data_IF_279488229324
#
_entry.id   IF_279488229324
#
_cell.length_a   1.000
_cell.length_b   1.000
_cell.length_c   1.000
_cell.angle_alpha   90.00
_cell.angle_beta   90.00
_cell.angle_gamma   90.00
#
_symmetry.space_group_name_H-M   'P 1'
#
loop_
_entity.id
_entity.type
_entity.pdbx_description
1 polymer ?
#
# COMPACT_ATOMS: atom_id res chain seq x y z
N UNK A 1 -16.12 -44.55 51.65
CA UNK A 1 -15.40 -43.90 51.26
C UNK A 1 -15.51 -43.02 49.86
N UNK A 2 -16.28 -42.68 49.10
CA UNK A 2 -16.05 -42.62 47.64
C UNK A 2 -15.56 -41.06 47.21
N UNK A 3 -13.98 -40.67 46.61
CA UNK A 3 -13.60 -39.97 46.20
C UNK A 3 -14.02 -39.39 44.69
N UNK A 4 -14.79 -38.31 44.65
CA UNK A 4 -14.83 -37.74 42.81
C UNK A 4 -13.74 -37.10 42.66
N UNK A 5 -13.31 -37.14 41.79
CA UNK A 5 -12.10 -36.57 41.11
C UNK A 5 -12.94 -35.84 40.18
N UNK A 6 -13.55 -34.34 40.31
CA UNK A 6 -13.73 -33.49 39.20
C UNK A 6 -12.65 -32.76 38.24
N UNK A 7 -12.73 -33.10 36.91
CA UNK A 7 -11.86 -32.88 36.24
C UNK A 7 -12.41 -31.40 35.24
N UNK A 8 -11.93 -30.05 35.93
CA UNK A 8 -12.06 -29.30 35.16
C UNK A 8 -11.39 -29.37 33.86
N UNK A 9 -12.15 -29.25 32.78
CA UNK A 9 -11.84 -28.66 31.61
C UNK A 9 -11.50 -27.00 31.13
N UNK A 10 -10.44 -26.58 31.47
CA UNK A 10 -10.24 -25.12 30.59
C UNK A 10 -10.30 -25.00 29.53
N UNK A 11 -11.93 -24.83 28.57
CA UNK A 11 -11.35 -24.57 27.61
C UNK A 11 -10.64 -22.79 27.14
N UNK A 12 -9.59 -23.34 26.95
CA UNK A 12 -8.82 -21.86 26.03
C UNK A 12 -9.68 -21.68 24.81
N UNK A 13 -10.32 -20.47 24.91
CA UNK A 13 -10.62 -19.73 23.46
C UNK A 13 -9.58 -19.44 22.95
N UNK A 14 -9.98 -20.16 22.18
CA UNK A 14 -8.52 -19.56 20.81
C UNK A 14 -8.83 -17.89 20.21
N UNK A 15 -8.43 -16.65 20.92
CA UNK A 15 -9.36 -15.68 19.90
C UNK A 15 -8.66 -15.36 18.68
N UNK A 16 -9.39 -15.31 17.67
CA UNK A 16 -9.71 -15.50 16.10
C UNK A 16 -8.10 -14.05 16.35
N UNK A 17 -7.41 -14.71 15.33
CA UNK A 17 -6.38 -13.79 14.68
C UNK A 17 -7.28 -12.63 14.19
N UNK A 18 -6.76 -11.35 14.63
CA UNK A 18 -7.10 -10.35 13.75
C UNK A 18 -6.56 -10.19 12.53
N UNK A 19 -7.34 -9.92 11.69
CA UNK A 19 -7.10 -10.55 10.02
C UNK A 19 -5.95 -9.54 9.76
N UNK A 20 -4.87 -9.65 9.38
CA UNK A 20 -3.83 -8.38 8.82
C UNK A 20 -4.90 -7.34 8.17
N UNK A 21 -4.37 -5.91 8.23
CA UNK A 21 -4.90 -4.83 7.57
C UNK A 21 -4.57 -4.81 6.29
N UNK A 22 -5.05 -4.92 5.03
CA UNK A 22 -4.49 -4.56 4.04
C UNK A 22 -4.39 -3.60 3.16
N UNK A 23 -3.52 -3.06 2.56
CA UNK A 23 -3.47 -1.85 1.88
C UNK A 23 -4.39 -2.02 0.31
N UNK A 24 -5.24 -1.22 0.14
CA UNK A 24 -5.93 -1.06 -1.01
C UNK A 24 -5.67 -0.06 -1.97
N UNK A 25 -4.76 1.29 -1.81
CA UNK A 25 -4.83 2.09 -2.46
C UNK A 25 -3.45 3.05 -1.51
N UNK A 26 -3.22 4.48 -2.49
CA UNK A 26 -2.27 5.57 -2.02
C UNK A 26 -3.46 6.70 -1.56
N UNK A 27 -2.88 7.91 -0.92
CA UNK A 27 -3.60 9.17 -0.92
C UNK A 27 -2.86 9.88 -0.96
N UNK A 28 -2.71 11.12 -2.03
CA UNK A 28 -1.81 12.00 -2.44
C UNK A 28 -1.98 12.73 -1.57
N UNK A 29 -0.94 13.30 -0.60
CA UNK A 29 -0.88 14.00 0.32
C UNK A 29 -1.10 15.50 0.08
N UNK A 30 0.21 15.85 -1.28
CA UNK A 30 0.33 17.08 -1.63
C UNK A 30 -1.18 17.52 -2.21
N UNK A 31 -2.19 16.94 -3.01
CA UNK A 31 -3.63 17.19 -3.13
C UNK A 31 -4.55 17.28 -1.73
N UNK A 32 -4.19 16.27 -0.61
CA UNK A 32 -4.84 16.16 0.51
C UNK A 32 -4.87 17.44 1.59
N UNK A 33 -3.73 17.99 0.82
CA UNK A 33 -3.46 19.56 1.28
C UNK A 33 -3.69 20.66 0.82
N UNK A 34 -4.61 20.33 -0.53
CA UNK A 34 -5.12 21.24 -2.15
C UNK A 34 -4.13 21.90 -2.56
N UNK A 35 -2.66 21.11 -2.92
CA UNK A 35 -1.88 21.46 -4.16
C UNK A 35 -1.33 20.47 -4.95
N UNK A 36 -0.54 20.86 -5.71
CA UNK A 36 -0.15 20.11 -6.67
C UNK A 36 1.76 19.61 -6.61
N UNK A 37 2.29 19.57 -7.60
CA UNK A 37 3.98 19.14 -7.28
C UNK A 37 4.08 20.53 -7.20
N UNK A 38 5.17 20.69 -6.47
CA UNK A 38 5.93 21.87 -5.84
C UNK A 38 5.08 23.02 -5.55
N UNK A 39 3.78 22.53 -4.87
CA UNK A 39 2.91 23.58 -4.39
C UNK A 39 3.46 23.67 -2.76
N UNK A 40 3.46 25.14 -2.57
CA UNK A 40 3.89 25.75 -1.10
C UNK A 40 2.53 25.42 -0.54
N UNK A 41 2.42 25.07 0.70
CA UNK A 41 1.64 24.70 1.36
C UNK A 41 1.36 26.02 2.74
N UNK A 42 0.03 26.50 3.16
CA UNK A 42 -0.25 26.97 4.36
C UNK A 42 0.20 25.99 5.33
N UNK A 43 0.47 26.31 6.84
CA UNK A 43 0.25 25.43 7.74
C UNK A 43 -1.32 24.86 8.21
N UNK A 44 -1.31 23.72 7.93
CA UNK A 44 -2.58 22.63 8.12
C UNK A 44 -2.19 22.06 8.71
N UNK A 45 -3.53 21.45 9.59
CA UNK A 45 -3.57 20.16 10.27
C UNK A 45 -5.00 19.55 10.01
N UNK A 46 -4.75 18.29 9.68
CA UNK A 46 -5.67 17.20 9.20
C UNK A 46 -5.60 16.76 10.46
N UNK A 47 -7.10 16.21 11.17
CA UNK A 47 -7.41 15.83 12.12
C UNK A 47 -7.29 14.05 12.03
N UNK A 48 -6.70 13.37 12.50
CA UNK A 48 -7.01 11.98 12.68
C UNK A 48 -7.89 11.40 13.94
N UNK A 49 -8.93 10.17 13.20
CA UNK A 49 -9.60 9.93 14.25
C UNK A 49 -9.40 8.34 14.21
N UNK A 50 -10.09 8.03 15.68
CA UNK A 50 -10.07 5.95 15.64
C UNK A 50 -11.21 5.78 14.88
N UNK A 51 -12.14 6.35 14.64
CA UNK A 51 -13.22 5.61 13.70
C UNK A 51 -14.18 7.23 13.13
N UNK A 52 -14.31 6.82 11.84
CA UNK A 52 -15.72 8.36 11.16
C UNK A 52 -16.31 8.59 12.05
N UNK A 53 -16.77 9.91 11.55
CA UNK A 53 -16.97 10.68 12.66
C UNK A 53 -16.98 10.78 14.28
N UNK A 54 -16.25 10.34 14.65
CA UNK A 54 -15.60 10.64 16.16
C UNK A 54 -15.04 12.12 16.62
N UNK A 55 -15.65 12.38 17.09
CA UNK A 55 -15.60 13.95 17.36
C UNK A 55 -14.33 14.54 17.87
N UNK A 56 -13.66 13.72 18.30
CA UNK A 56 -12.30 14.21 19.31
C UNK A 56 -10.84 13.36 18.25
N UNK A 57 -9.83 13.96 17.77
CA UNK A 57 -9.05 13.67 17.21
C UNK A 57 -8.00 13.12 18.19
N UNK A 58 -7.45 11.92 17.87
CA UNK A 58 -6.24 11.14 18.53
C UNK A 58 -5.13 11.44 17.94
N UNK A 59 -4.60 12.56 16.56
CA UNK A 59 -3.74 12.94 16.14
C UNK A 59 -3.85 13.96 15.09
N UNK A 60 -2.75 14.59 14.57
CA UNK A 60 -2.90 15.57 13.65
C UNK A 60 -2.04 15.71 12.51
N UNK A 61 -2.13 15.04 11.26
CA UNK A 61 -1.22 15.10 10.04
C UNK A 61 -0.94 16.79 9.90
N UNK A 62 0.58 17.04 10.16
CA UNK A 62 0.98 18.06 9.78
C UNK A 62 2.23 18.41 8.27
N UNK A 63 2.40 19.31 7.85
CA UNK A 63 3.37 19.66 6.43
C UNK A 63 4.32 20.37 7.83
N UNK A 64 5.74 19.55 7.95
CA UNK A 64 6.68 20.06 8.23
C UNK A 64 7.70 20.84 7.96
N UNK A 65 7.81 20.42 5.90
CA UNK A 65 8.61 20.87 4.93
C UNK A 65 7.67 20.81 4.33
N UNK A 66 7.60 21.94 3.57
CA UNK A 66 7.55 22.31 2.39
C UNK A 66 8.66 21.88 0.99
N UNK A 67 7.89 21.47 0.01
CA UNK A 67 8.90 21.60 -1.11
C UNK A 67 9.87 22.86 -1.29
N UNK A 68 10.78 22.60 -1.75
CA UNK A 68 11.73 23.50 -2.30
C UNK A 68 12.03 23.05 -3.52
N UNK A 69 12.70 24.52 -4.38
CA UNK A 69 13.33 24.10 -5.90
C UNK A 69 14.95 23.44 -5.44
N UNK A 70 15.06 22.13 -6.52
CA UNK A 70 16.68 21.99 -6.56
C UNK A 70 17.30 22.65 -6.97
N UNK A 71 18.61 22.49 -7.00
CA UNK A 71 19.64 23.29 -7.69
C UNK A 71 19.58 22.53 -9.63
N UNK A 72 19.03 21.37 -9.41
CA UNK A 72 19.32 20.77 -10.76
C UNK A 72 17.72 21.15 -11.36
N UNK A 73 16.71 21.67 -10.96
CA UNK A 73 15.41 21.56 -11.47
C UNK A 73 14.97 20.45 -10.64
N UNK A 74 13.30 20.73 -10.47
CA UNK A 74 12.30 20.06 -9.61
C UNK A 74 11.96 20.00 -8.61
N UNK A 75 11.38 19.61 -7.51
CA UNK A 75 10.62 20.06 -6.15
C UNK A 75 11.15 18.84 -5.43
N UNK A 76 11.92 19.05 -4.48
CA UNK A 76 12.39 18.00 -3.53
C UNK A 76 11.46 18.74 -1.71
N UNK A 77 11.66 18.04 -1.23
CA UNK A 77 11.34 17.89 0.21
C UNK A 77 9.90 18.25 0.59
N UNK A 78 9.30 17.65 0.30
CA UNK A 78 7.91 17.54 1.32
C UNK A 78 7.73 16.47 2.28
N UNK A 79 7.76 17.16 3.46
CA UNK A 79 7.96 16.52 4.56
C UNK A 79 6.65 16.62 5.55
N UNK A 80 6.03 15.45 6.08
CA UNK A 80 4.97 14.96 6.66
C UNK A 80 4.82 14.12 7.54
N UNK A 81 4.62 14.60 8.87
CA UNK A 81 4.74 13.86 10.65
C UNK A 81 3.33 13.84 10.47
N UNK A 82 3.01 13.32 11.55
CA UNK A 82 2.11 12.79 12.36
C UNK A 82 2.48 13.55 14.07
N UNK A 83 1.26 14.25 14.79
CA UNK A 83 1.75 14.53 16.25
C UNK A 83 0.23 13.92 17.07
N UNK A 84 0.94 13.96 17.83
CA UNK A 84 0.24 13.06 18.67
C UNK A 84 0.83 14.17 20.23
N UNK A 85 -0.40 14.74 20.60
CA UNK A 85 -0.19 15.71 21.90
C UNK A 85 1.65 16.94 21.25
N UNK A 86 2.61 16.40 22.53
CA UNK A 86 3.66 16.68 21.91
C UNK A 86 4.82 15.38 21.31
N UNK A 87 4.42 14.74 21.07
CA UNK A 87 5.09 13.62 20.16
C UNK A 87 4.82 13.77 18.75
N UNK A 88 5.78 13.83 17.71
CA UNK A 88 6.19 14.14 16.37
C UNK A 88 6.49 12.43 16.38
N UNK A 89 6.16 11.50 15.05
CA UNK A 89 6.10 10.53 14.38
C UNK A 89 6.02 10.93 12.76
N UNK A 90 7.32 10.26 11.85
CA UNK A 90 6.86 10.31 10.51
C UNK A 90 5.90 9.94 9.93
N UNK A 91 4.94 10.00 9.26
CA UNK A 91 4.12 9.26 8.87
C UNK A 91 4.60 8.41 7.40
N UNK A 92 4.12 7.13 7.80
CA UNK A 92 4.46 5.85 6.50
C UNK A 92 3.70 6.57 5.46
N UNK A 93 4.55 6.47 4.37
CA UNK A 93 4.14 6.93 2.70
C UNK A 93 5.00 6.03 1.79
N UNK A 94 4.38 5.95 0.52
CA UNK A 94 5.01 5.62 -0.47
C UNK A 94 5.03 6.70 -1.89
N UNK A 95 5.78 6.75 -2.37
CA UNK A 95 5.69 7.64 -3.61
C UNK A 95 4.86 7.14 -4.76
N UNK A 96 3.78 7.51 -5.14
CA UNK A 96 2.97 6.85 -6.35
C UNK A 96 3.26 7.85 -7.35
N UNK A 97 4.11 8.90 -8.02
CA UNK A 97 4.39 9.50 -8.48
C UNK A 97 6.19 10.12 -8.10
N UNK A 98 6.86 10.98 -8.94
CA UNK A 98 7.83 11.58 -8.86
C UNK A 98 8.02 12.54 -7.90
N UNK A 99 8.65 11.76 -6.83
CA UNK A 99 8.80 12.96 -5.46
C UNK A 99 7.24 13.25 -4.88
N UNK A 100 6.20 12.58 -5.11
CA UNK A 100 4.91 12.87 -4.79
C UNK A 100 4.68 11.44 -3.77
N UNK A 101 4.46 11.88 -2.30
CA UNK A 101 4.57 11.04 -1.65
C UNK A 101 3.06 10.83 -1.25
N UNK A 102 2.63 9.80 -1.16
CA UNK A 102 0.99 8.94 -0.83
C UNK A 102 0.99 8.41 0.53
N UNK A 103 0.10 8.55 1.14
CA UNK A 103 -0.52 8.00 2.43
C UNK A 103 -0.81 6.70 2.17
N UNK A 104 -0.20 5.46 3.22
CA UNK A 104 -0.79 4.23 2.58
C UNK A 104 -2.29 4.04 3.11
N UNK A 105 -3.57 3.71 2.15
CA UNK A 105 -4.78 3.53 2.80
C UNK A 105 -5.05 1.88 2.96
N UNK A 106 -5.65 1.80 3.91
CA UNK A 106 -6.16 0.83 4.39
C UNK A 106 -7.63 0.05 4.36
N UNK A 107 -8.71 1.55 4.18
CA UNK A 107 -9.69 0.87 4.31
C UNK A 107 -10.61 2.75 4.02
N UNK A 108 -11.68 2.58 3.25
CA UNK A 108 -12.82 3.70 2.79
C UNK A 108 -13.62 3.46 3.36
N UNK A 109 -14.47 4.65 3.47
CA UNK A 109 -16.25 4.44 3.66
C UNK A 109 -16.51 6.51 4.09
N UNK A 110 -17.96 6.13 3.12
CA UNK A 110 -18.55 7.78 3.63
C UNK A 110 -17.64 8.62 3.29
N UNK A 111 -16.72 8.55 2.10
CA UNK A 111 -15.73 9.52 2.13
C UNK A 111 -14.58 10.48 2.90
N UNK A 112 -14.78 9.05 4.41
CA UNK A 112 -13.40 8.85 5.06
C UNK A 112 -12.55 7.71 4.51
N UNK A 113 -11.09 8.16 4.67
CA UNK A 113 -10.21 7.07 4.44
C UNK A 113 -9.41 6.73 5.63
N UNK A 114 -9.01 5.42 6.23
CA UNK A 114 -8.47 4.71 6.82
C UNK A 114 -6.79 4.96 6.17
N UNK A 115 -5.85 5.27 7.11
CA UNK A 115 -4.44 5.67 6.60
C UNK A 115 -3.75 4.73 7.92
N UNK A 116 -2.45 4.28 7.14
CA UNK A 116 -1.84 3.30 7.79
C UNK A 116 -0.39 4.37 8.63
N UNK A 117 -0.63 4.46 9.88
CA UNK A 117 0.62 5.10 11.57
C UNK A 117 1.92 4.30 11.48
N UNK A 118 2.47 4.42 11.98
CA UNK A 118 3.67 3.89 12.48
C UNK A 118 2.92 2.69 13.92
N UNK A 119 2.11 3.63 14.78
CA UNK A 119 1.25 2.35 14.94
C UNK A 119 0.04 2.53 15.35
N UNK A 120 -0.64 1.55 14.29
CA UNK A 120 -1.87 1.27 13.84
C UNK A 120 -2.19 2.30 12.84
N UNK A 121 -3.03 2.42 12.92
CA UNK A 121 -4.06 3.10 12.18
C UNK A 121 -5.09 4.56 12.20
N UNK A 122 -5.47 5.94 11.55
CA UNK A 122 -6.05 6.59 11.75
C UNK A 122 -7.26 6.89 10.45
N UNK A 123 -8.18 7.31 10.94
CA UNK A 123 -9.42 8.24 9.76
C UNK A 123 -9.26 9.26 9.45
N UNK A 124 -8.85 9.65 8.57
CA UNK A 124 -9.34 11.58 8.16
C UNK A 124 -10.65 11.81 6.69
N UNK A 125 -11.23 12.67 7.03
CA UNK A 125 -12.13 13.25 5.90
C UNK A 125 -11.68 14.01 5.16
N UNK A 126 -10.91 13.96 3.74
CA UNK A 126 -10.35 14.89 2.74
C UNK A 126 -10.69 16.18 2.52
N UNK A 127 -10.87 17.02 2.73
CA UNK A 127 -11.26 18.25 2.60
C UNK A 127 -11.95 18.67 0.79
N UNK A 128 -11.18 18.38 -0.02
CA UNK A 128 -10.79 18.06 -1.11
C UNK A 128 -11.60 16.87 -2.00
N UNK A 129 -11.89 16.74 -3.17
CA UNK A 129 -12.18 16.01 -4.15
C UNK A 129 -11.05 14.73 -3.93
N UNK A 130 -11.89 13.72 -3.77
CA UNK A 130 -11.26 12.12 -3.40
C UNK A 130 -9.67 12.30 -4.36
N UNK A 131 -8.61 12.16 -3.30
CA UNK A 131 -7.44 12.08 -4.01
C UNK A 131 -6.82 10.58 -3.92
N UNK A 132 -7.41 9.49 -3.35
CA UNK A 132 -7.24 8.08 -3.04
C UNK A 132 -7.14 7.62 -4.34
N UNK A 133 -6.24 6.82 -5.04
CA UNK A 133 -5.80 5.72 -5.95
C UNK A 133 -5.43 4.01 -5.23
N UNK A 134 -6.62 3.51 -5.87
CA UNK A 134 -7.00 2.36 -6.07
C UNK A 134 -5.29 1.46 -6.36
N UNK A 135 -5.06 0.32 -5.67
CA UNK A 135 -3.94 -0.15 -6.57
C UNK A 135 -4.11 -0.64 -7.84
N UNK A 136 -5.46 -0.85 -7.98
CA UNK A 136 -6.12 -1.50 -9.92
C UNK A 136 -5.63 0.04 -10.60
N UNK A 137 -5.63 1.26 -10.25
CA UNK A 137 -5.31 2.36 -11.22
C UNK A 137 -4.12 2.97 -11.25
N UNK A 138 -2.96 2.86 -9.90
CA UNK A 138 -1.93 2.84 -9.77
C UNK A 138 -0.71 1.21 -10.74
N UNK A 139 -1.47 0.33 -10.87
CA UNK A 139 -0.79 -0.71 -11.71
C UNK A 139 -1.30 -0.66 -13.28
N UNK A 140 -2.57 0.05 -13.42
CA UNK A 140 -2.98 0.58 -15.02
C UNK A 140 -1.60 1.75 -15.15
N UNK A 141 -1.51 2.71 -14.50
CA UNK A 141 -0.11 3.76 -14.51
C UNK A 141 0.56 3.83 -14.71
N UNK A 142 1.30 2.62 -14.17
CA UNK A 142 2.45 2.07 -14.23
C UNK A 142 2.85 0.46 -14.74
N UNK A 143 2.75 0.93 -15.82
CA UNK A 143 2.47 -0.41 -16.69
C UNK A 143 4.07 -0.69 -17.37
N UNK A 144 4.59 -2.07 -16.74
CA UNK A 144 5.58 -2.47 -17.64
C UNK A 144 6.61 -1.87 -16.59
N UNK A 145 6.76 -0.98 -15.37
CA UNK A 145 7.58 -0.82 -14.49
C UNK A 145 7.13 -0.95 -12.56
N UNK A 146 6.84 -2.43 -13.01
CA UNK A 146 5.78 -3.21 -11.98
C UNK A 146 6.53 -4.59 -11.14
N UNK A 147 7.18 -4.64 -9.81
CA UNK A 147 7.78 -5.61 -9.85
C UNK A 147 6.77 -6.10 -8.81
N UNK A 148 7.09 -7.66 -8.30
CA UNK A 148 7.23 -8.59 -7.34
C UNK A 148 7.78 -7.86 -6.30
N UNK A 149 7.19 -7.59 -5.06
CA UNK A 149 7.04 -7.17 -3.89
C UNK A 149 8.36 -7.90 -2.99
N UNK A 150 9.22 -7.56 -2.52
CA UNK A 150 10.55 -7.56 -2.33
C UNK A 150 10.49 -8.51 -0.80
N UNK A 151 9.45 -8.34 -0.42
CA UNK A 151 8.78 -9.68 0.95
C UNK A 151 8.11 -10.54 0.57
N UNK A 152 7.50 -10.65 -0.88
CA UNK A 152 6.42 -11.50 -1.45
C UNK A 152 7.41 -12.74 -2.26
N UNK A 153 6.99 -14.07 -2.34
CA UNK A 153 7.59 -15.49 -2.22
C UNK A 153 5.86 -16.47 -2.61
N UNK A 154 5.78 -16.52 -3.83
CA UNK A 154 4.75 -17.23 -4.30
C UNK A 154 4.82 -17.68 -5.40
N UNK A 155 4.20 -19.33 -5.43
CA UNK A 155 3.60 -19.90 -7.12
C UNK A 155 3.08 -19.29 -7.70
N UNK A 156 2.91 -19.07 -8.77
CA UNK A 156 2.17 -18.54 -9.48
C UNK A 156 0.75 -19.55 -9.94
N UNK A 157 -0.45 -19.63 -9.58
CA UNK A 157 -1.78 -20.58 -10.37
C UNK A 157 -2.25 -20.18 -11.28
N UNK A 158 -3.06 -21.37 -12.14
CA UNK A 158 -3.79 -21.19 -13.09
C UNK A 158 -4.96 -20.30 -13.11
N UNK A 159 -5.50 -20.35 -12.26
CA UNK A 159 -6.69 -19.73 -12.01
C UNK A 159 -6.87 -19.70 -10.37
N UNK A 160 -7.99 -17.83 -9.88
CA UNK A 160 -7.95 -17.73 -8.56
C UNK A 160 -8.40 -19.01 -7.75
N UNK A 161 -7.76 -18.62 -6.69
CA UNK A 161 -8.49 -19.94 -5.57
C UNK A 161 -8.16 -21.52 -5.67
N UNK A 162 -7.06 -21.25 -6.81
CA UNK A 162 -7.04 -22.92 -7.18
C UNK A 162 -5.73 -23.23 -6.30
N UNK A 163 -5.72 -24.32 -5.62
CA UNK A 163 -4.67 -24.90 -4.57
C UNK A 163 -3.94 -26.34 -5.26
N UNK A 164 -4.24 -26.96 -6.38
CA UNK A 164 -4.22 -27.30 -7.46
C UNK A 164 -4.14 -27.48 -8.71
N UNK A 165 -2.89 -27.47 -9.24
CA UNK A 165 -2.57 -27.33 -10.99
C UNK A 165 -1.49 -27.49 -11.54
N UNK A 166 -1.19 -27.36 -12.96
CA UNK A 166 -0.02 -26.86 -13.02
C UNK A 166 0.95 -26.45 -12.62
N UNK A 167 2.06 -27.15 -12.64
CA UNK A 167 3.12 -26.62 -11.67
C UNK A 167 3.78 -25.57 -12.56
N UNK A 168 3.32 -23.76 -12.11
CA UNK A 168 3.67 -22.76 -13.08
C UNK A 168 5.12 -22.23 -11.90
N UNK A 169 5.66 -21.54 -12.53
CA UNK A 169 6.54 -20.97 -11.93
C UNK A 169 6.44 -20.18 -10.53
N UNK A 170 7.65 -20.23 -9.65
CA UNK A 170 7.80 -19.47 -8.72
C UNK A 170 8.12 -17.83 -8.63
N UNK A 171 7.72 -16.74 -8.48
CA UNK A 171 8.12 -15.82 -8.71
C UNK A 171 9.41 -15.24 -7.72
N UNK A 172 10.29 -14.87 -8.13
CA UNK A 172 11.20 -13.98 -7.26
C UNK A 172 11.04 -12.57 -6.89
N UNK A 173 11.41 -12.21 -5.62
CA UNK A 173 11.49 -10.59 -5.14
C UNK A 173 12.15 -9.58 -6.30
N UNK A 174 11.42 -8.75 -6.77
CA UNK A 174 11.63 -7.70 -7.58
C UNK A 174 11.97 -7.79 -9.08
N UNK A 175 11.36 -9.56 -8.88
CA UNK A 175 11.08 -9.87 -10.72
C UNK A 175 10.33 -8.87 -11.56
N UNK A 176 10.21 -8.38 -12.33
CA UNK A 176 9.74 -7.67 -13.07
C UNK A 176 8.21 -8.40 -13.71
N UNK A 177 7.23 -7.33 -13.61
CA UNK A 177 5.89 -8.16 -14.48
C UNK A 177 5.19 -6.98 -15.20
N UNK A 178 4.41 -7.34 -15.49
CA UNK A 178 3.05 -7.05 -16.18
C UNK A 178 1.77 -7.34 -15.70
N UNK A 179 0.65 -6.19 -15.04
CA UNK A 179 -0.56 -6.53 -14.64
C UNK A 179 -1.32 -6.54 -15.80
N UNK A 180 -1.74 -7.93 -15.62
CA UNK A 180 -2.79 -7.95 -17.04
C UNK A 180 -4.20 -8.06 -16.49
N UNK A 181 -4.42 -8.21 -15.16
CA UNK A 181 -5.64 -8.31 -14.35
C UNK A 181 -5.93 -8.50 -13.45
N UNK A 182 -7.28 -7.65 -12.64
CA UNK A 182 -7.26 -7.92 -11.17
C UNK A 182 -8.47 -7.98 -11.44
N UNK A 183 -8.94 -9.27 -10.27
CA UNK A 183 -10.27 -9.58 -10.20
C UNK A 183 -10.08 -10.48 -8.67
N UNK A 184 -11.18 -9.69 -7.72
CA UNK A 184 -11.48 -9.50 -6.47
C UNK A 184 -10.44 -9.78 -5.47
N UNK A 185 -9.56 -10.69 -5.05
CA UNK A 185 -8.05 -10.83 -3.93
C UNK A 185 -7.21 -11.57 -5.28
N UNK A 186 -7.37 -11.47 -5.96
CA UNK A 186 -6.05 -11.90 -7.12
C UNK A 186 -5.43 -11.22 -8.42
N UNK A 187 -4.36 -11.29 -8.65
CA UNK A 187 -3.96 -10.26 -9.73
C UNK A 187 -2.95 -11.19 -10.58
N UNK A 188 -3.65 -11.25 -12.15
CA UNK A 188 -3.11 -12.00 -13.31
C UNK A 188 -1.67 -11.29 -13.44
N UNK A 189 -0.35 -11.84 -13.57
CA UNK A 189 0.54 -11.01 -13.92
C UNK A 189 1.25 -12.18 -15.19
N UNK A 190 1.57 -11.25 -16.32
CA UNK A 190 2.56 -11.56 -16.58
C UNK A 190 4.70 -11.56 -16.63
N UNK A 191 4.95 -12.84 -16.15
CA UNK A 191 6.53 -12.59 -15.59
C UNK A 191 7.40 -12.25 -17.20
N UNK A 192 8.34 -10.97 -16.86
CA UNK A 192 9.19 -10.94 -17.46
C UNK A 192 10.20 -11.69 -17.13
N UNK A 193 10.91 -11.29 -18.52
CA UNK A 193 12.87 -11.89 -18.03
C UNK A 193 13.65 -10.64 -18.16
N UNK A 194 13.40 -10.12 -18.60
CA UNK A 194 14.03 -8.68 -17.99
C UNK A 194 13.09 -7.09 -17.68
N UNK A 195 13.47 -5.86 -17.19
CA UNK A 195 12.45 -4.70 -16.87
C UNK A 195 12.59 -4.05 -18.44
N UNK A 196 11.85 -3.02 -18.47
CA UNK A 196 11.44 -2.40 -19.36
C UNK A 196 12.71 -1.12 -19.27
N UNK A 197 12.94 -0.81 -17.91
CA UNK A 197 14.55 -0.03 -17.89
C UNK A 197 15.50 -0.48 -18.29
N UNK A 198 15.65 -1.90 -18.39
CA UNK A 198 17.21 -2.57 -19.20
C UNK A 198 17.02 -3.16 -20.47
N UNK A 199 16.00 -2.37 -21.12
CA UNK A 199 15.63 -2.79 -22.92
C UNK A 199 16.73 -2.43 -23.37
N UNK A 200 17.31 -1.43 -23.27
CA UNK A 200 18.07 -0.91 -24.06
C UNK A 200 19.52 -1.56 -23.98
N UNK A 201 19.56 -2.70 -23.02
CA UNK A 201 21.02 -3.06 -22.58
C UNK A 201 21.07 -4.81 -23.22
N UNK A 202 19.68 -5.14 -22.99
CA UNK A 202 19.22 -6.81 -22.83
C UNK A 202 17.71 -7.03 -23.50
N UNK A 203 17.59 -5.98 -24.34
CA UNK A 203 16.67 -6.33 -25.87
C UNK A 203 15.04 -5.76 -25.19
N UNK A 204 14.26 -6.23 -26.02
CA UNK A 204 12.60 -5.83 -24.90
C UNK A 204 12.04 -6.94 -24.31
N UNK A 205 11.98 -6.54 -23.01
CA UNK A 205 10.79 -7.28 -22.13
C UNK A 205 10.17 -8.90 -22.86
N UNK A 206 10.32 -10.01 -22.57
CA UNK A 206 9.77 -11.16 -23.06
C UNK A 206 8.96 -11.93 -21.89
N UNK A 207 7.81 -12.25 -22.18
CA UNK A 207 6.58 -13.02 -21.28
C UNK A 207 7.54 -14.07 -20.99
N UNK A 208 8.13 -15.13 -19.84
CA UNK A 208 8.72 -16.17 -19.46
C UNK A 208 7.41 -17.03 -18.95
N UNK A 209 6.54 -16.30 -18.00
CA UNK A 209 5.12 -17.23 -17.88
C UNK A 209 4.22 -16.65 -17.69
N UNK A 210 2.99 -16.64 -17.45
CA UNK A 210 1.27 -15.96 -16.85
C UNK A 210 0.83 -16.95 -16.02
N UNK A 211 0.50 -15.73 -15.36
CA UNK A 211 -0.72 -16.46 -13.82
C UNK A 211 -1.46 -15.77 -12.99
N UNK A 212 -1.84 -16.40 -11.78
CA UNK A 212 -2.60 -15.80 -10.36
C UNK A 212 -1.67 -15.39 -9.73
N UNK A 213 -1.79 -14.57 -8.87
CA UNK A 213 -1.01 -14.32 -7.60
C UNK A 213 -2.12 -13.95 -6.32
N UNK A 214 -1.85 -14.11 -5.25
CA UNK A 214 -2.92 -13.38 -4.32
C UNK A 214 -2.18 -11.65 -4.41
N UNK A 215 -3.78 -10.69 -4.66
CA UNK A 215 -3.18 -9.51 -4.75
C UNK A 215 -2.14 -9.09 -3.35
N UNK A 216 -2.60 -9.17 -2.22
CA UNK A 216 -2.16 -9.69 -0.99
C UNK A 216 -1.28 -10.51 -0.24
N UNK A 217 0.00 -10.38 0.31
CA UNK A 217 0.85 -11.04 1.29
C UNK A 217 -0.15 -11.28 2.41
N UNK A 218 0.46 -12.51 2.87
CA UNK A 218 -0.14 -12.81 4.32
C UNK A 218 0.09 -11.77 5.45
N UNK A 219 0.48 -10.40 5.22
CA UNK A 219 1.07 -9.14 6.51
C UNK A 219 -0.64 -8.35 5.72
N UNK A 220 -1.06 -8.31 4.66
CA UNK A 220 -1.84 -7.40 3.75
C UNK A 220 -1.01 -6.57 2.95
N UNK A 221 0.12 -6.56 2.88
CA UNK A 221 1.14 -5.97 1.68
C UNK A 221 0.63 -6.47 0.54
N UNK A 222 0.36 -5.70 -0.53
CA UNK A 222 0.26 -5.92 -2.29
C UNK A 222 1.74 -6.82 -2.49
N UNK A 223 1.30 -7.61 -3.12
CA UNK A 223 2.04 -8.99 -3.91
C UNK A 223 3.34 -8.42 -4.97
N UNK A 224 2.84 -7.25 -5.05
CA UNK A 224 3.16 -6.94 -6.25
C UNK A 224 3.09 -4.52 -6.69
N UNK A 225 4.60 -4.23 -6.71
CA UNK A 225 4.61 -2.84 -6.49
C UNK A 225 5.39 -2.41 -7.85
N UNK A 226 4.98 -0.84 -7.84
CA UNK A 226 5.45 -0.05 -9.07
C UNK A 226 6.66 0.98 -8.73
N UNK A 227 7.00 0.85 -9.49
CA UNK A 227 8.28 1.77 -9.42
C UNK A 227 7.85 3.41 -10.15
N UNK A 228 7.71 4.12 -8.88
CA UNK A 228 6.98 5.77 -8.65
C UNK A 228 7.90 6.84 -9.82
N UNK A 229 9.04 6.11 -10.02
CA UNK A 229 10.32 7.63 -10.92
C UNK A 229 10.16 6.45 -12.17
N UNK A 230 9.59 5.80 -12.22
CA UNK A 230 9.91 4.95 -13.64
C UNK A 230 11.04 4.82 -14.39
N UNK A 231 11.87 4.42 -15.71
CA UNK A 231 13.25 4.31 -15.70
C UNK A 231 13.90 5.13 -15.38
#
# INVERSE_FOLDING_TARGET
>A
MRIIVGFAILLIGSLPAAAAERVIGLVSLPEVFGGGPCATFEPQEIALHVAPADGKPIAFIRVDKNWSFAPHGGCDGLEVSVHRGSAKEELPTREFDYEMPGAIALDRRDGWIRIRLHDGAGWFKPSVVDRFMPLSDLYEEFVGVTSINKSFTARLVSAPGMVRGPILPQVMPSQPVRVAEIRDEWVKVELLNNSVCTAADNGPPEVIATGWLPLHDANGEPSIWFSSRGC
#
